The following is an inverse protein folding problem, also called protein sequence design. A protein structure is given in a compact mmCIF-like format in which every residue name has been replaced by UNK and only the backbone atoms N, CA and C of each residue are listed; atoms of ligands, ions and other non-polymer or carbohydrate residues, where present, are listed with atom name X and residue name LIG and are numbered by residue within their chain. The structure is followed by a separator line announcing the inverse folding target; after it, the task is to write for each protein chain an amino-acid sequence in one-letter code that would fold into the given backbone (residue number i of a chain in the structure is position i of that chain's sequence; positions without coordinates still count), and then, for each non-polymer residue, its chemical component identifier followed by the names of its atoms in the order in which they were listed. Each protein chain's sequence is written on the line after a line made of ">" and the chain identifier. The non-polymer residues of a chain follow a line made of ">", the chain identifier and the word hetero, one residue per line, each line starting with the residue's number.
data_IF_399316747123
#
_entry.id   IF_399316747123
#
_cell.length_a   1.000
_cell.length_b   1.000
_cell.length_c   1.000
_cell.angle_alpha   90.00
_cell.angle_beta   90.00
_cell.angle_gamma   90.00
#
_symmetry.space_group_name_H-M   'P 1'
#
loop_
_entity.id
_entity.type
_entity.pdbx_description
1 polymer ?
#
# COMPACT_ATOMS: atom_id res chain seq x y z
N UNK A 1 0.04 -5.33 -17.18
CA UNK A 1 -0.15 -4.01 -16.13
C UNK A 1 0.87 -3.77 -15.51
N UNK A 2 1.51 -2.32 -15.64
CA UNK A 2 2.51 -1.97 -14.34
C UNK A 2 1.90 -1.27 -13.03
N UNK A 3 2.32 -2.41 -12.24
CA UNK A 3 1.28 -1.52 -10.53
C UNK A 3 2.93 -1.45 -10.27
N UNK A 4 2.60 -0.15 -9.20
CA UNK A 4 3.20 0.32 -7.91
C UNK A 4 3.13 -0.45 -6.92
N UNK A 5 4.30 -1.57 -6.81
CA UNK A 5 4.52 -2.48 -5.24
C UNK A 5 4.51 -1.52 -4.34
N UNK A 6 3.72 -2.00 -3.37
CA UNK A 6 4.19 -1.19 -2.12
C UNK A 6 4.76 -2.31 -0.78
N UNK A 7 5.54 -2.30 0.05
CA UNK A 7 5.66 -3.29 1.13
C UNK A 7 4.95 -2.41 2.10
N UNK A 8 3.59 -3.15 2.84
CA UNK A 8 2.83 -2.46 4.05
C UNK A 8 3.69 -3.01 5.24
N UNK A 9 5.08 -3.99 5.46
CA UNK A 9 5.92 -4.05 6.68
C UNK A 9 6.32 -3.00 6.77
N UNK A 10 6.73 -2.14 6.06
CA UNK A 10 7.46 -0.60 6.22
C UNK A 10 7.16 -0.22 7.91
N UNK A 11 8.47 -0.20 8.49
CA UNK A 11 7.90 0.81 9.99
C UNK A 11 7.31 0.07 10.72
N UNK A 12 6.31 1.07 11.61
CA UNK A 12 5.04 0.88 12.32
C UNK A 12 3.81 0.64 11.79
N UNK A 13 3.45 0.62 10.71
CA UNK A 13 2.46 1.92 10.12
C UNK A 13 2.00 0.75 8.86
N UNK A 14 2.27 -0.58 9.07
CA UNK A 14 1.19 -1.07 8.21
C UNK A 14 -0.41 -0.58 7.64
N UNK A 15 -1.11 -0.31 8.77
CA UNK A 15 -2.71 -0.03 8.69
C UNK A 15 -2.78 1.49 7.99
N UNK A 16 -1.41 2.40 8.31
CA UNK A 16 -1.10 3.45 7.73
C UNK A 16 -0.58 3.94 6.42
N UNK A 17 0.08 2.98 5.67
CA UNK A 17 0.52 2.56 4.57
C UNK A 17 -0.76 2.14 4.03
N UNK A 18 -1.21 1.55 3.89
CA UNK A 18 -2.77 1.10 3.23
C UNK A 18 -3.37 2.23 3.05
N UNK A 19 -4.21 2.91 4.14
CA UNK A 19 -4.98 3.86 3.62
C UNK A 19 -4.54 5.27 2.97
N UNK A 20 -3.34 5.25 3.07
CA UNK A 20 -2.45 6.29 2.43
C UNK A 20 -2.98 5.69 0.63
N UNK A 21 -1.73 4.50 0.27
CA UNK A 21 -1.53 3.92 -0.35
C UNK A 21 -2.87 3.96 -1.08
N UNK A 22 -3.82 3.76 -0.86
CA UNK A 22 -5.35 3.03 -1.42
C UNK A 22 -6.20 5.02 -1.73
N UNK A 23 -5.83 5.90 -1.51
CA UNK A 23 -6.27 7.00 -1.38
C UNK A 23 -5.37 7.60 -3.11
N UNK A 24 -4.19 7.68 -2.75
CA UNK A 24 -3.13 8.24 -3.81
C UNK A 24 -3.52 7.27 -5.17
N UNK A 25 -3.73 6.21 -5.64
CA UNK A 25 -4.28 5.26 -5.95
C UNK A 25 -5.40 5.64 -6.82
N UNK A 26 -6.69 5.79 -6.00
CA UNK A 26 -7.91 6.75 -6.93
C UNK A 26 -7.76 7.66 -7.29
N UNK A 27 -7.08 8.43 -7.10
CA UNK A 27 -6.57 10.03 -7.06
C UNK A 27 -6.05 9.66 -8.57
N UNK A 28 -4.35 9.36 -8.34
CA UNK A 28 -3.78 9.11 -9.76
C UNK A 28 -4.05 8.16 -10.77
N UNK A 29 -5.37 6.92 -10.76
CA UNK A 29 -5.78 6.42 -11.04
C UNK A 29 -5.01 5.06 -11.41
N UNK A 30 -3.78 5.20 -10.67
CA UNK A 30 -2.59 4.36 -11.22
C UNK A 30 -2.97 3.38 -9.63
N UNK A 31 -3.30 1.79 -10.85
CA UNK A 31 -3.05 0.19 -10.00
C UNK A 31 -2.05 0.14 -9.24
N UNK A 32 -2.72 -0.42 -7.86
CA UNK A 32 -0.88 -0.78 -6.92
C UNK A 32 -1.46 -1.84 -6.33
N UNK A 33 -0.07 -2.59 -5.76
CA UNK A 33 -0.14 -3.93 -5.39
C UNK A 33 0.63 -3.95 -3.94
N UNK A 34 0.04 -3.74 -3.12
CA UNK A 34 0.02 -3.99 -1.61
C UNK A 34 0.51 -5.24 -1.26
N UNK A 35 1.90 -5.55 -0.25
CA UNK A 35 2.51 -6.63 0.15
C UNK A 35 2.51 -6.98 1.54
N UNK A 36 2.95 -8.16 1.96
CA UNK A 36 3.02 -8.02 3.51
C UNK A 36 1.75 -7.09 4.48
N UNK A 37 0.85 -7.03 4.47
CA UNK A 37 -0.35 -6.23 5.10
C UNK A 37 -0.42 -6.76 6.56
N UNK A 38 0.14 -5.86 7.63
CA UNK A 38 0.13 -6.48 9.28
C UNK A 38 1.13 -7.39 8.99
N UNK A 39 2.03 -7.43 8.28
CA UNK A 39 2.89 -9.07 8.51
C UNK A 39 3.41 -9.09 10.05
N UNK A 40 3.40 -8.12 10.64
CA UNK A 40 4.05 -8.78 12.31
C UNK A 40 2.54 -8.33 13.61
N UNK A 41 1.62 -8.57 13.38
CA UNK A 41 0.29 -8.65 13.64
C UNK A 41 -0.88 -9.71 13.15
#
# INVERSE_FOLDING_TARGET
>A
MDFLKINGAYGEGGGQIIRSAITISCITKQPIHIENIRKNR
#
